data_IF_160388910139
#
_entry.id   IF_160388910139
#
_cell.length_a   1.000
_cell.length_b   1.000
_cell.length_c   1.000
_cell.angle_alpha   90.00
_cell.angle_beta   90.00
_cell.angle_gamma   90.00
#
_symmetry.space_group_name_H-M   'P 1'
#
loop_
_entity.id
_entity.type
_entity.pdbx_description
1 polymer ?
#
# COMPACT_ATOMS: atom_id res chain seq x y z
N UNK A 1 16.54 -19.40 -19.36
CA UNK A 1 17.04 -18.62 -19.15
C UNK A 1 16.80 -17.07 -18.19
N UNK A 2 16.32 -17.02 -17.07
CA UNK A 2 15.44 -15.94 -16.41
C UNK A 2 16.07 -14.65 -16.61
N UNK A 3 15.72 -13.37 -16.94
CA UNK A 3 16.15 -12.22 -16.88
C UNK A 3 15.16 -11.06 -16.88
N UNK A 4 15.99 -10.35 -15.62
CA UNK A 4 15.81 -9.28 -14.77
C UNK A 4 15.45 -8.10 -15.12
N UNK A 5 14.94 -7.54 -16.26
CA UNK A 5 14.85 -6.19 -16.85
C UNK A 5 14.21 -5.07 -16.00
N UNK A 6 15.11 -3.68 -15.68
CA UNK A 6 14.86 -2.87 -14.44
C UNK A 6 14.98 -1.56 -15.16
N UNK A 7 13.97 -0.82 -15.81
CA UNK A 7 14.36 0.52 -16.87
C UNK A 7 14.60 1.84 -16.03
N UNK A 8 15.31 2.70 -16.46
CA UNK A 8 15.03 4.41 -15.90
C UNK A 8 13.66 4.46 -16.29
N UNK A 9 13.29 4.67 -17.02
CA UNK A 9 11.88 5.20 -17.65
C UNK A 9 10.49 4.72 -16.42
N UNK A 10 10.88 3.36 -16.33
CA UNK A 10 9.94 2.30 -15.20
C UNK A 10 10.23 3.16 -14.39
N UNK A 11 10.99 3.10 -14.05
CA UNK A 11 11.61 3.67 -12.14
C UNK A 11 10.95 5.26 -11.72
N UNK A 12 11.21 5.66 -12.87
CA UNK A 12 11.03 7.16 -12.57
C UNK A 12 9.45 7.69 -12.86
N UNK A 13 8.79 6.83 -13.33
CA UNK A 13 7.69 7.20 -13.57
C UNK A 13 6.67 6.55 -12.31
N UNK A 14 7.13 5.29 -11.83
CA UNK A 14 6.91 4.97 -10.31
C UNK A 14 6.94 5.50 -9.37
N UNK A 15 8.43 5.80 -9.10
CA UNK A 15 8.99 7.13 -7.94
C UNK A 15 8.17 8.64 -8.15
N UNK A 16 8.20 9.13 -9.54
CA UNK A 16 7.01 10.13 -9.34
C UNK A 16 6.04 9.94 -8.67
N UNK A 17 5.53 8.87 -8.89
CA UNK A 17 3.65 8.87 -8.54
C UNK A 17 3.82 8.92 -7.18
N UNK A 18 4.61 8.12 -6.29
CA UNK A 18 4.71 7.72 -5.31
C UNK A 18 5.41 9.31 -4.63
N UNK A 19 6.23 10.25 -4.82
CA UNK A 19 6.53 11.20 -4.51
C UNK A 19 5.39 12.13 -4.60
N UNK A 20 4.66 12.36 -5.52
CA UNK A 20 3.31 12.91 -5.83
C UNK A 20 1.63 12.74 -4.68
N UNK A 21 2.26 11.24 -4.85
CA UNK A 21 1.23 11.21 -3.68
C UNK A 21 1.46 11.36 -2.04
N UNK A 22 2.99 10.75 -2.24
CA UNK A 22 3.40 11.79 -0.27
C UNK A 22 3.38 13.05 -0.16
N UNK A 23 3.56 14.05 -1.39
CA UNK A 23 3.43 15.26 -1.08
C UNK A 23 1.80 16.00 -0.93
N UNK A 24 0.35 15.26 -1.63
CA UNK A 24 -0.72 14.95 -2.28
C UNK A 24 -1.60 14.84 -0.71
N UNK A 25 -0.69 13.72 -0.33
CA UNK A 25 -1.24 13.52 1.20
C UNK A 25 -0.58 13.78 2.26
N UNK A 26 0.46 14.53 2.21
CA UNK A 26 1.30 15.29 3.43
C UNK A 26 1.81 14.61 4.50
N UNK A 27 2.13 13.26 3.75
CA UNK A 27 3.21 12.31 4.40
C UNK A 27 4.43 12.67 4.80
N UNK A 28 5.39 11.79 5.16
CA UNK A 28 6.53 12.37 6.00
C UNK A 28 7.93 11.60 5.05
N UNK A 29 7.65 10.56 4.54
CA UNK A 29 8.74 9.66 3.67
C UNK A 29 8.26 9.15 2.51
N UNK A 30 9.68 9.03 1.42
CA UNK A 30 9.40 7.84 0.31
C UNK A 30 10.36 7.12 0.00
N UNK A 31 10.16 5.52 0.90
CA UNK A 31 11.60 4.61 1.24
C UNK A 31 11.95 3.93 -0.15
N UNK A 32 12.42 4.00 -0.75
CA UNK A 32 13.18 3.20 -2.05
C UNK A 32 14.07 2.15 -1.49
N UNK A 33 13.05 1.28 -1.60
CA UNK A 33 13.41 -0.42 -1.14
C UNK A 33 13.75 -1.23 -2.36
N UNK A 34 15.29 -2.18 -1.98
CA UNK A 34 16.22 -2.11 -3.10
C UNK A 34 17.16 -3.52 -2.64
N UNK A 35 17.58 -4.48 -3.18
CA UNK A 35 18.86 -4.90 -3.18
C UNK A 35 20.18 -4.61 -3.66
N UNK A 36 20.48 -3.69 -4.10
CA UNK A 36 21.05 -3.12 -4.84
C UNK A 36 22.93 -3.11 -4.15
N UNK A 37 22.85 -3.86 -3.44
CA UNK A 37 23.93 -4.44 -3.52
C UNK A 37 24.89 -5.44 -3.71
N UNK A 38 23.73 -6.24 -3.81
CA UNK A 38 24.03 -7.56 -4.66
C UNK A 38 23.74 -7.64 -6.49
N UNK A 39 22.53 -6.77 -6.51
CA UNK A 39 22.36 -6.32 -8.29
C UNK A 39 22.01 -4.87 -8.81
N UNK A 40 23.51 -4.59 -8.39
CA UNK A 40 24.20 -3.22 -8.55
C UNK A 40 23.70 -2.59 -9.96
N UNK A 41 23.53 -3.13 -10.95
CA UNK A 41 22.63 -2.55 -12.75
C UNK A 41 20.99 -2.65 -12.85
N UNK A 42 20.54 -2.68 -11.47
CA UNK A 42 18.76 -3.16 -11.80
C UNK A 42 18.16 -2.31 -10.85
N UNK A 43 18.57 -3.24 -9.15
CA UNK A 43 17.88 -2.45 -7.74
C UNK A 43 18.67 -1.57 -7.61
N UNK A 44 19.89 -1.92 -8.19
CA UNK A 44 20.76 -0.38 -7.66
C UNK A 44 20.36 0.74 -8.47
N UNK A 45 20.66 0.43 -9.85
CA UNK A 45 19.97 1.92 -10.58
C UNK A 45 18.60 2.28 -10.38
N UNK A 46 17.78 1.26 -10.15
CA UNK A 46 16.18 1.62 -9.06
C UNK A 46 16.36 2.63 -8.23
N UNK A 47 17.00 2.51 -7.29
CA UNK A 47 17.89 3.27 -6.34
C UNK A 47 17.88 4.83 -6.72
N UNK A 48 19.39 4.48 -7.32
CA UNK A 48 20.30 5.64 -7.86
C UNK A 48 19.21 6.78 -8.90
N UNK A 49 18.19 6.08 -9.73
CA UNK A 49 17.20 7.05 -11.43
C UNK A 49 16.30 7.75 -9.89
N UNK A 50 15.95 6.72 -8.91
CA UNK A 50 15.02 7.56 -7.51
C UNK A 50 15.48 8.81 -7.43
N UNK A 51 16.93 8.76 -6.04
CA UNK A 51 17.54 9.91 -6.03
C UNK A 51 18.12 11.09 -6.98
N UNK A 52 18.17 10.39 -8.25
CA UNK A 52 18.87 11.58 -9.22
C UNK A 52 17.09 12.26 -9.48
N UNK A 53 16.18 11.58 -9.90
CA UNK A 53 14.81 11.95 -10.14
C UNK A 53 14.50 13.11 -8.84
N UNK A 54 14.30 12.83 -7.45
CA UNK A 54 14.07 13.64 -6.80
C UNK A 54 14.66 15.15 -6.58
N UNK A 55 16.13 14.97 -6.71
CA UNK A 55 17.08 16.05 -7.06
C UNK A 55 16.93 17.36 -8.33
N UNK A 56 16.28 16.37 -9.78
CA UNK A 56 15.66 17.29 -10.86
C UNK A 56 14.50 17.88 -10.91
N UNK A 57 13.09 17.03 -10.06
CA UNK A 57 12.18 17.06 -10.11
C UNK A 57 11.69 17.83 -8.85
N UNK A 58 11.81 17.59 -8.39
CA UNK A 58 11.21 18.14 -6.44
C UNK A 58 11.88 18.71 -5.53
N UNK A 59 13.19 19.51 -6.20
CA UNK A 59 13.74 20.59 -5.68
C UNK A 59 12.75 21.42 -4.52
N UNK A 60 12.83 21.81 -3.54
CA UNK A 60 12.24 22.27 -2.54
C UNK A 60 11.05 21.30 -2.33
N UNK A 61 10.43 20.84 -2.86
CA UNK A 61 9.18 19.22 -2.40
C UNK A 61 9.83 18.39 -1.56
N UNK A 62 10.55 17.68 -2.24
CA UNK A 62 11.21 16.68 -1.60
C UNK A 62 13.11 16.43 -1.35
N UNK A 63 13.61 16.24 -0.67
CA UNK A 63 15.47 16.13 -0.57
C UNK A 63 15.65 14.51 0.10
N UNK A 64 17.18 14.27 -0.67
CA UNK A 64 17.72 13.03 -0.23
C UNK A 64 18.20 13.02 1.21
N UNK A 65 18.09 11.56 1.38
CA UNK A 65 18.74 11.51 2.83
C UNK A 65 20.21 11.67 2.90
N UNK A 66 21.07 11.75 1.57
CA UNK A 66 22.08 11.68 1.55
C UNK A 66 22.45 13.75 0.98
N UNK A 67 21.61 14.15 0.75
CA UNK A 67 21.69 15.36 0.61
C UNK A 67 21.02 16.32 2.13
N UNK A 68 20.73 15.58 3.21
CA UNK A 68 20.28 16.14 4.01
C UNK A 68 20.22 15.90 5.59
N UNK A 69 21.23 14.50 5.51
CA UNK A 69 21.15 13.57 6.59
C UNK A 69 20.46 12.94 7.39
N UNK A 70 19.43 13.17 6.56
CA UNK A 70 17.77 12.91 6.94
C UNK A 70 17.04 13.88 7.87
N UNK A 71 17.21 14.60 7.97
CA UNK A 71 16.67 16.02 8.85
C UNK A 71 16.03 17.05 7.61
N UNK A 72 15.19 16.48 6.90
CA UNK A 72 14.65 17.57 5.36
C UNK A 72 14.37 18.52 6.41
N UNK A 73 14.70 20.05 5.39
CA UNK A 73 13.35 21.39 5.49
C UNK A 73 12.45 21.17 6.20
N UNK A 74 11.55 21.43 6.88
CA UNK A 74 10.19 21.94 6.91
C UNK A 74 8.99 22.12 5.62
N UNK A 75 8.50 20.97 5.54
CA UNK A 75 7.67 20.94 4.30
C UNK A 75 8.02 20.11 3.32
N UNK A 76 8.95 19.43 3.55
CA UNK A 76 9.84 18.79 2.64
C UNK A 76 9.49 17.32 2.89
N UNK A 77 9.32 16.43 1.44
CA UNK A 77 9.67 14.65 2.13
C UNK A 77 10.86 13.89 1.70
N UNK A 78 11.17 13.55 2.62
CA UNK A 78 12.32 12.62 3.31
C UNK A 78 12.73 11.70 1.96
N UNK A 79 13.02 11.31 1.15
CA UNK A 79 13.79 10.75 0.57
C UNK A 79 14.95 9.42 0.80
N UNK A 80 14.24 8.42 1.07
CA UNK A 80 15.97 7.36 2.05
C UNK A 80 15.62 6.39 1.21
N UNK A 81 16.54 5.30 1.17
CA UNK A 81 16.81 4.03 0.81
C UNK A 81 16.50 2.94 2.12
N UNK A 82 16.38 1.67 1.56
CA UNK A 82 16.51 0.47 2.64
C UNK A 82 17.13 -1.18 1.93
N UNK A 83 17.39 -1.69 2.37
CA UNK A 83 17.64 -2.74 1.92
C UNK A 83 16.63 -3.83 1.89
N UNK A 84 16.18 -4.70 1.08
CA UNK A 84 15.13 -5.17 0.85
C UNK A 84 15.03 -6.04 2.35
N UNK A 85 16.02 -7.08 2.48
CA UNK A 85 15.81 -8.36 3.50
C UNK A 85 15.67 -7.31 4.96
N UNK A 86 16.42 -6.04 5.36
CA UNK A 86 16.40 -5.37 6.22
C UNK A 86 14.98 -4.59 6.10
N UNK A 87 14.17 -4.04 5.04
CA UNK A 87 13.23 -4.01 4.99
C UNK A 87 12.20 -4.43 5.82
N UNK A 88 12.11 -5.76 5.40
CA UNK A 88 11.41 -6.69 6.15
C UNK A 88 11.29 -7.04 7.67
N UNK A 89 12.98 -7.22 7.57
CA UNK A 89 12.89 -6.69 9.75
C UNK A 89 12.44 -5.35 10.47
N UNK A 90 12.56 -3.96 9.70
CA UNK A 90 12.74 -3.24 10.01
C UNK A 90 11.08 -3.04 9.78
N UNK A 91 9.84 -3.56 9.33
CA UNK A 91 8.39 -3.25 8.99
C UNK A 91 8.05 -3.99 10.65
N UNK A 92 8.79 -4.81 10.67
CA UNK A 92 8.37 -5.47 11.98
C UNK A 92 9.08 -5.00 13.01
N UNK A 93 10.31 -4.05 13.34
CA UNK A 93 10.87 -4.26 14.90
C UNK A 93 10.76 -2.43 14.49
N UNK A 94 10.43 -1.68 13.87
CA UNK A 94 10.60 -0.07 13.21
C UNK A 94 9.26 0.37 12.05
N UNK A 95 8.28 0.00 12.81
CA UNK A 95 7.47 0.06 11.74
C UNK A 95 6.47 1.81 11.36
N UNK A 96 6.73 2.15 12.80
CA UNK A 96 6.50 3.93 12.61
C UNK A 96 7.82 4.83 11.78
N UNK A 97 9.11 4.49 11.57
CA UNK A 97 10.04 4.72 10.60
C UNK A 97 9.47 4.64 8.87
N UNK A 98 8.30 3.92 8.41
CA UNK A 98 8.02 3.76 7.12
C UNK A 98 6.57 4.43 7.12
N UNK A 99 6.05 5.29 5.40
CA UNK A 99 5.20 5.75 5.37
C UNK A 99 5.21 5.35 3.86
N UNK A 100 5.39 6.13 2.61
CA UNK A 100 5.17 5.33 1.50
C UNK A 100 6.51 4.41 1.42
N UNK A 101 6.65 3.67 0.36
CA UNK A 101 7.56 2.67 0.07
C UNK A 101 7.09 2.37 -1.67
N UNK A 102 8.42 2.76 -2.29
CA UNK A 102 8.67 2.93 -3.55
C UNK A 102 9.38 1.48 -3.99
N UNK A 103 9.00 0.45 -4.41
CA UNK A 103 10.20 -0.70 -5.24
C UNK A 103 9.85 -1.24 -6.37
N UNK A 104 10.12 -2.17 -6.33
CA UNK A 104 10.36 -3.06 -7.68
C UNK A 104 9.55 -4.07 -7.80
N UNK A 105 8.76 -4.37 -8.84
CA UNK A 105 7.38 -5.45 -8.46
C UNK A 105 7.77 -6.60 -7.92
N UNK A 106 9.09 -7.40 -7.91
CA UNK A 106 9.06 -8.91 -6.55
C UNK A 106 9.08 -8.23 -5.40
N UNK A 107 9.79 -7.08 -5.17
CA UNK A 107 10.07 -7.04 -3.74
C UNK A 107 8.46 -6.05 -3.19
N UNK A 108 7.96 -5.25 -4.64
CA UNK A 108 6.51 -5.48 -3.67
C UNK A 108 5.88 -5.83 -3.78
N UNK A 109 5.45 -7.20 -4.21
CA UNK A 109 4.98 -7.97 -4.12
C UNK A 109 4.98 -9.06 -3.00
N UNK A 110 6.18 -9.63 -2.49
CA UNK A 110 7.11 -10.13 -1.05
C UNK A 110 6.04 -9.05 0.14
N UNK A 111 6.63 -7.92 0.02
CA UNK A 111 6.61 -7.05 1.21
C UNK A 111 5.01 -6.49 1.62
N UNK A 112 3.83 -6.45 0.28
CA UNK A 112 2.91 -6.01 0.80
C UNK A 112 2.47 -7.27 1.37
N UNK A 113 2.42 -8.15 1.07
CA UNK A 113 1.79 -9.78 1.43
C UNK A 113 2.43 -9.63 3.16
N UNK A 114 3.60 -9.28 3.23
CA UNK A 114 4.28 -9.40 4.88
C UNK A 114 3.87 -8.73 5.38
N UNK A 115 3.60 -7.54 4.91
CA UNK A 115 2.87 -5.80 5.28
C UNK A 115 1.05 -6.31 5.96
N UNK A 116 0.86 -7.14 4.91
CA UNK A 116 -0.42 -7.21 5.30
C UNK A 116 -0.84 -8.49 6.32
N UNK A 117 -0.12 -9.46 6.46
CA UNK A 117 -0.10 -10.70 6.94
C UNK A 117 0.21 -9.69 8.52
N UNK A 118 1.22 -9.34 9.00
CA UNK A 118 1.53 -7.96 9.74
C UNK A 118 0.69 -7.72 10.75
N UNK A 119 -0.68 -7.22 9.90
CA UNK A 119 -1.69 -6.53 10.49
C UNK A 119 -2.62 -7.56 10.64
N UNK A 120 -2.75 -8.78 10.36
CA UNK A 120 -3.42 -9.49 10.24
C UNK A 120 -4.88 -8.81 9.21
N UNK A 121 -4.27 -8.51 8.13
CA UNK A 121 -5.17 -7.89 7.08
C UNK A 121 -5.30 -8.86 5.55
N UNK A 122 -5.00 -9.70 5.77
CA UNK A 122 -4.16 -10.73 4.09
C UNK A 122 -6.11 -10.51 3.21
N UNK A 123 -6.94 -11.23 4.06
CA UNK A 123 -8.51 -11.20 3.67
C UNK A 123 -8.88 -9.82 3.16
N UNK A 124 -8.19 -8.67 3.08
CA UNK A 124 -9.23 -7.79 3.55
C UNK A 124 -8.17 -6.18 2.83
N UNK A 125 -6.82 -6.49 2.69
CA UNK A 125 -6.07 -5.60 2.25
C UNK A 125 -6.81 -5.06 1.14
N UNK A 126 -6.59 -3.85 0.30
CA UNK A 126 -7.05 -3.18 -0.75
C UNK A 126 -5.83 -3.13 -2.01
N UNK A 127 -6.35 -3.06 -2.99
CA UNK A 127 -5.45 -2.74 -4.32
C UNK A 127 -5.83 -1.80 -5.07
N UNK A 128 -5.08 -1.63 -5.94
CA UNK A 128 -5.31 -0.68 -6.78
C UNK A 128 -3.64 -0.67 -8.36
N UNK A 129 -4.72 -1.24 -9.83
CA UNK A 129 -3.62 -0.58 -10.40
C UNK A 129 -3.73 0.43 -11.64
N UNK A 130 -2.64 1.08 -11.72
CA UNK A 130 -3.37 2.74 -11.71
C UNK A 130 -1.92 3.26 -13.14
N UNK A 131 -2.38 3.73 -14.30
CA UNK A 131 -1.89 4.66 -15.21
C UNK A 131 -1.48 6.13 -14.50
N UNK A 132 -1.26 6.50 -13.83
CA UNK A 132 -1.47 8.36 -13.91
C UNK A 132 -1.81 9.24 -14.78
N UNK A 133 -0.72 8.72 -15.96
CA UNK A 133 -0.10 9.31 -17.06
C UNK A 133 -1.80 9.52 -17.90
N UNK A 134 -1.86 7.98 -18.10
CA UNK A 134 -3.47 7.96 -18.81
C UNK A 134 -4.84 8.62 -17.99
N UNK A 135 -4.52 8.30 -16.74
CA UNK A 135 -5.76 8.26 -16.21
C UNK A 135 -6.55 6.87 -16.11
N UNK A 136 -6.38 5.55 -16.38
CA UNK A 136 -6.73 4.62 -16.33
C UNK A 136 -6.32 3.82 -14.88
N UNK A 137 -7.24 3.42 -14.73
CA UNK A 137 -6.98 2.48 -12.96
C UNK A 137 -8.23 1.47 -13.13
N UNK A 138 -7.49 0.40 -12.67
CA UNK A 138 -8.42 -0.92 -12.28
C UNK A 138 -8.23 -1.48 -10.65
N UNK A 139 -9.38 -1.31 -9.92
CA UNK A 139 -9.38 -1.37 -8.59
C UNK A 139 -9.92 -2.79 -8.47
N UNK A 140 -9.23 -3.78 -7.19
CA UNK A 140 -9.51 -5.43 -7.14
C UNK A 140 -8.80 -5.89 -6.31
N UNK A 141 -9.82 -6.70 -5.79
CA UNK A 141 -9.29 -7.47 -4.31
C UNK A 141 -7.68 -8.47 -4.60
N UNK A 142 -6.99 -7.97 -3.53
CA UNK A 142 -5.70 -9.07 -3.91
C UNK A 142 -5.79 -10.10 -3.23
N UNK A 143 -6.31 -10.67 -2.91
CA UNK A 143 -6.32 -12.03 -2.38
C UNK A 143 -7.27 -13.01 -3.63
N UNK A 144 -7.01 -13.97 -3.58
CA UNK A 144 -7.35 -15.37 -4.60
C UNK A 144 -8.68 -15.53 -5.00
N UNK A 145 -9.10 -16.44 -5.37
CA UNK A 145 -10.41 -16.85 -5.75
C UNK A 145 -11.42 -17.70 -4.76
N UNK A 146 -10.46 -18.03 -3.27
CA UNK A 146 -11.40 -18.95 -2.77
C UNK A 146 -11.95 -20.05 -3.21
N UNK A 147 -11.82 -21.54 -3.82
CA UNK A 147 -13.22 -21.83 -4.33
C UNK A 147 -13.69 -22.48 -3.18
N UNK A 148 -13.27 -22.99 -2.79
CA UNK A 148 -13.96 -23.85 -1.53
C UNK A 148 -14.95 -22.79 -1.06
N UNK A 149 -15.02 -21.75 -0.93
CA UNK A 149 -15.98 -20.84 -0.44
C UNK A 149 -16.97 -20.04 -1.59
N UNK A 150 -16.92 -20.61 -2.78
CA UNK A 150 -17.87 -20.21 -3.59
C UNK A 150 -19.85 -20.38 -3.44
N UNK A 151 -20.01 -19.38 -3.48
CA UNK A 151 -21.74 -19.25 -3.38
C UNK A 151 -22.90 -19.75 -2.28
N UNK A 152 -21.45 -19.51 -1.33
CA UNK A 152 -21.81 -20.04 0.44
C UNK A 152 -22.07 -18.91 1.30
N UNK A 153 -21.97 -17.52 0.66
CA UNK A 153 -22.53 -16.58 1.40
C UNK A 153 -21.81 -16.16 2.73
N UNK A 154 -20.31 -16.49 2.77
CA UNK A 154 -19.40 -16.21 4.05
C UNK A 154 -18.32 -15.71 3.82
N UNK A 155 -17.67 -15.24 2.66
CA UNK A 155 -16.20 -15.04 2.66
C UNK A 155 -16.31 -13.26 2.81
N UNK A 156 -15.06 -12.94 3.40
CA UNK A 156 -14.64 -11.67 3.58
C UNK A 156 -15.10 -10.73 2.59
N UNK A 157 -16.14 -10.14 2.33
CA UNK A 157 -16.20 -8.86 1.12
C UNK A 157 -15.33 -7.65 1.19
N UNK A 158 -14.03 -7.59 2.59
CA UNK A 158 -13.40 -6.13 2.87
C UNK A 158 -12.09 -5.34 2.39
N UNK A 159 -11.71 -6.52 1.26
CA UNK A 159 -10.80 -6.37 0.19
C UNK A 159 -11.30 -5.78 -0.84
N UNK A 160 -12.22 -6.27 -1.83
CA UNK A 160 -13.41 -5.64 -2.56
C UNK A 160 -13.64 -4.20 -2.20
N UNK A 161 -14.47 -3.89 -0.97
CA UNK A 161 -14.82 -3.02 -0.64
C UNK A 161 -13.70 -1.77 -0.32
N UNK A 162 -12.95 -2.31 0.47
CA UNK A 162 -11.54 -1.17 0.46
C UNK A 162 -10.94 -0.83 -1.02
N UNK A 163 -10.68 -1.60 -2.09
CA UNK A 163 -10.38 -1.32 -3.36
C UNK A 163 -11.29 -0.13 -3.75
N UNK A 164 -12.79 -0.68 -3.56
CA UNK A 164 -13.50 0.38 -4.00
C UNK A 164 -13.36 2.09 -3.39
N UNK A 165 -12.80 2.09 -2.03
CA UNK A 165 -12.75 2.95 -1.36
C UNK A 165 -11.12 3.70 -1.88
N UNK A 166 -9.96 3.18 -2.46
CA UNK A 166 -9.29 3.26 -3.31
C UNK A 166 -9.43 4.07 -4.41
N UNK A 167 -10.95 3.33 -5.23
CA UNK A 167 -11.28 3.91 -6.06
C UNK A 167 -12.07 5.40 -6.25
N UNK A 168 -13.00 5.55 -5.04
CA UNK A 168 -13.86 6.66 -5.05
C UNK A 168 -12.82 7.92 -3.92
N UNK A 169 -11.86 7.93 -3.75
CA UNK A 169 -10.49 8.65 -3.75
C UNK A 169 -10.18 8.88 -4.90
N UNK A 170 -9.77 8.21 -5.49
CA UNK A 170 -9.07 8.31 -7.06
C UNK A 170 -10.30 9.12 -7.83
N UNK A 171 -11.54 8.88 -7.69
CA UNK A 171 -12.61 9.98 -8.83
C UNK A 171 -12.80 11.36 -7.75
N UNK A 172 -12.54 11.38 -6.79
CA UNK A 172 -11.80 12.47 -5.99
C UNK A 172 -13.55 12.65 -5.02
N UNK A 173 -13.77 11.50 -4.39
CA UNK A 173 -15.52 11.51 -3.93
C UNK A 173 -14.57 10.83 -2.42
N UNK A 174 -13.96 12.07 -1.78
CA UNK A 174 -13.36 11.24 -0.15
C UNK A 174 -14.37 11.19 0.57
N UNK A 175 -15.76 12.30 0.54
CA UNK A 175 -16.38 12.03 1.57
C UNK A 175 -17.47 10.18 1.70
N UNK A 176 -17.19 9.97 0.70
CA UNK A 176 -17.43 9.20 0.53
C UNK A 176 -16.83 7.61 0.78
N UNK A 177 -15.30 8.02 0.34
CA UNK A 177 -14.58 6.88 0.60
C UNK A 177 -14.37 6.84 2.58
N UNK A 178 -14.59 8.07 2.96
CA UNK A 178 -14.37 8.01 4.14
C UNK A 178 -15.73 7.52 5.14
N UNK A 179 -16.62 7.72 4.61
CA UNK A 179 -18.25 6.68 4.94
C UNK A 179 -18.30 5.46 4.73
N UNK A 180 -17.02 4.79 4.09
CA UNK A 180 -16.85 3.49 3.92
C UNK A 180 -16.31 2.97 4.44
N UNK A 181 -15.18 3.39 5.29
CA UNK A 181 -14.03 3.80 6.16
C UNK A 181 -14.42 3.55 7.42
N UNK A 182 -15.51 4.68 7.99
CA UNK A 182 -16.14 4.46 9.06
C UNK A 182 -16.97 3.26 9.39
N UNK A 183 -17.53 3.25 8.30
CA UNK A 183 -18.70 1.74 8.33
C UNK A 183 -17.66 0.80 8.82
N UNK A 184 -16.70 0.66 8.47
CA UNK A 184 -16.02 -0.85 8.02
C UNK A 184 -15.66 -0.82 9.60
N UNK A 185 -14.74 0.11 9.69
CA UNK A 185 -13.74 0.49 11.34
C UNK A 185 -14.83 0.34 12.25
N UNK A 186 -15.90 0.75 12.43
CA UNK A 186 -17.10 0.45 13.79
C UNK A 186 -17.45 -0.68 13.44
N UNK A 187 -17.75 -1.53 12.18
CA UNK A 187 -18.31 -2.80 12.17
C UNK A 187 -17.25 -3.83 12.74
N UNK A 188 -16.19 -3.65 12.71
CA UNK A 188 -14.73 -4.55 13.20
C UNK A 188 -14.70 -4.36 14.79
N UNK A 189 -14.97 -2.77 14.89
CA UNK A 189 -14.21 -2.78 16.23
C UNK A 189 -15.64 -3.19 17.30
N UNK A 190 -17.17 -3.18 16.73
CA UNK A 190 -18.26 -3.68 17.23
C UNK A 190 -18.34 -5.68 17.12
N UNK A 191 -17.17 -5.80 17.09
CA UNK A 191 -16.85 -7.97 16.66
C UNK A 191 -18.05 -8.28 15.88
N UNK A 192 -18.67 -7.48 14.83
CA UNK A 192 -19.41 -8.14 14.32
C UNK A 192 -18.69 -8.42 12.61
N UNK A 193 -18.63 -9.59 12.77
CA UNK A 193 -17.32 -9.64 11.24
C UNK A 193 -17.62 -11.34 10.63
N UNK A 194 -17.01 -11.41 9.65
CA UNK A 194 -17.40 -13.03 8.60
C UNK A 194 -16.28 -13.72 9.61
N UNK A 195 -16.65 -15.42 8.91
CA UNK A 195 -16.02 -16.23 9.58
C UNK A 195 -14.80 -16.10 9.62
N UNK A 196 -13.47 -15.55 9.20
CA UNK A 196 -12.08 -15.51 9.23
C UNK A 196 -11.91 -14.50 10.11
N UNK A 197 -12.75 -13.60 10.94
CA UNK A 197 -12.00 -13.13 11.44
C UNK A 197 -12.84 -13.57 13.35
N UNK A 198 -14.24 -13.77 13.05
CA UNK A 198 -14.63 -14.36 14.40
C UNK A 198 -14.30 -15.23 15.15
N UNK A 199 -13.12 -16.43 14.01
CA UNK A 199 -12.54 -17.41 14.91
C UNK A 199 -11.32 -16.93 15.76
N UNK A 200 -10.73 -15.64 14.80
CA UNK A 200 -9.70 -14.85 16.20
C UNK A 200 -9.98 -14.02 17.10
N UNK A 201 -11.25 -13.98 17.13
CA UNK A 201 -12.11 -12.87 17.80
C UNK A 201 -12.85 -13.76 19.34
N UNK A 202 -12.59 -13.07 20.38
CA UNK A 202 -13.11 -13.51 21.59
C UNK A 202 -14.86 -12.85 21.60
N UNK A 203 -15.77 -13.59 22.06
CA UNK A 203 -16.98 -12.94 21.60
C UNK A 203 -17.75 -12.17 20.58
N UNK A 204 -17.01 -12.31 18.99
CA UNK A 204 -17.28 -11.41 18.02
C UNK A 204 -19.07 -12.35 17.47
N UNK A 205 -19.58 -11.51 17.35
CA UNK A 205 -21.23 -12.13 16.42
C UNK A 205 -20.76 -12.49 14.92
N UNK A 206 -20.83 -13.97 14.33
CA UNK A 206 -20.44 -14.17 13.17
C UNK A 206 -22.08 -13.82 12.30
N UNK A 207 -21.27 -12.86 11.16
CA UNK A 207 -21.97 -12.65 10.01
C UNK A 207 -21.79 -13.35 8.64
N UNK A 208 -22.60 -13.66 7.73
CA UNK A 208 -22.88 -13.87 6.34
C UNK A 208 -21.91 -12.71 5.66
N UNK A 209 -21.49 -12.98 4.28
CA UNK A 209 -20.88 -11.93 4.00
C UNK A 209 -21.90 -10.79 3.32
N UNK A 210 -23.15 -11.39 2.97
CA UNK A 210 -24.42 -10.19 2.67
C UNK A 210 -24.43 -9.72 4.14
N UNK A 211 -24.96 -10.13 5.11
CA UNK A 211 -25.39 -9.49 6.44
C UNK A 211 -24.17 -8.14 6.91
N UNK A 212 -22.60 -8.70 6.24
CA UNK A 212 -21.66 -7.81 6.72
C UNK A 212 -21.50 -6.34 6.72
N UNK A 213 -21.88 -6.84 4.74
CA UNK A 213 -22.35 -5.75 4.01
C UNK A 213 -23.04 -4.64 4.55
N UNK A 214 -24.26 -5.36 4.81
CA UNK A 214 -25.44 -4.53 5.50
C UNK A 214 -24.80 -3.64 6.79
N UNK A 215 -24.48 -4.41 7.56
CA UNK A 215 -23.86 -4.31 9.00
C UNK A 215 -22.71 -3.18 8.59
N UNK A 216 -21.93 -2.61 7.80
CA UNK A 216 -21.50 -1.91 7.10
C UNK A 216 -22.48 -0.45 7.18
N UNK A 217 -23.18 -0.29 5.81
CA UNK A 217 -23.93 0.35 5.96
C UNK A 217 -24.77 0.78 6.76
N UNK A 218 -25.44 0.11 7.73
CA UNK A 218 -25.85 0.54 9.12
C UNK A 218 -25.69 0.96 10.06
N UNK A 219 -23.66 1.13 9.81
CA UNK A 219 -22.63 1.87 10.06
C UNK A 219 -21.89 3.01 9.90
N UNK A 220 -22.41 3.43 8.48
CA UNK A 220 -21.84 4.84 7.96
C UNK A 220 -22.18 5.83 8.47
#
# INVERSE_FOLDING_TARGET
>A
IGVKPVSREGSERLIRAALDYAISHKRKSVTLVHKGNIMKFTEGAFRDWGYELTRREYKGKAIGWDDCGGNPPPGQILVKDNIADITFQQTLTRPDEFDVIATMNLNGDYLSDALAAQVGGIGIAPGANINYITGHAIFEATHGTAPKYADQDKVNPGSVILSGVLMFEHLGWQEVADGIIRGMEKTIANKTVTYDFERLMTGAKLLKCSEFGKAIIENM
#
